data_IF_083648384128
#
_entry.id   IF_083648384128
#
_cell.length_a   1.000
_cell.length_b   1.000
_cell.length_c   1.000
_cell.angle_alpha   90.00
_cell.angle_beta   90.00
_cell.angle_gamma   90.00
#
_symmetry.space_group_name_H-M   'P 1'
#
loop_
_entity.id
_entity.type
_entity.pdbx_description
1 polymer ?
#
# COMPACT_ATOMS: atom_id res chain seq x y z
N UNK A 1 15.09 -13.10 4.41
CA UNK A 1 15.77 -12.10 4.77
C UNK A 1 15.34 -11.89 6.46
N UNK A 2 13.93 -11.32 6.51
CA UNK A 2 13.23 -10.96 7.52
C UNK A 2 13.57 -12.31 8.53
N UNK A 3 13.32 -13.03 8.41
CA UNK A 3 13.51 -14.16 9.95
C UNK A 3 15.01 -14.02 10.21
N UNK A 4 15.83 -13.77 9.55
CA UNK A 4 17.48 -13.60 9.54
C UNK A 4 17.56 -11.98 10.34
N UNK A 5 17.51 -11.38 10.25
CA UNK A 5 16.99 -9.93 10.62
C UNK A 5 16.70 -10.25 12.10
N UNK A 6 15.37 -10.81 12.41
CA UNK A 6 14.47 -11.06 13.96
C UNK A 6 16.00 -11.55 14.55
N UNK A 7 15.98 -13.06 14.00
CA UNK A 7 17.07 -13.78 15.06
C UNK A 7 18.34 -13.40 15.17
N UNK A 8 18.93 -12.57 14.32
CA UNK A 8 20.03 -11.58 14.54
C UNK A 8 19.93 -10.52 15.25
N UNK A 9 18.82 -10.03 15.58
CA UNK A 9 18.20 -8.99 16.50
C UNK A 9 17.98 -9.63 18.12
N UNK A 10 17.38 -10.89 17.85
CA UNK A 10 16.96 -11.64 19.08
C UNK A 10 17.88 -11.94 19.70
N UNK A 11 19.27 -12.48 18.90
CA UNK A 11 20.06 -12.71 19.82
C UNK A 11 21.46 -11.62 20.43
N UNK A 12 21.56 -11.02 19.50
CA UNK A 12 22.13 -9.59 20.58
C UNK A 12 21.33 -8.94 21.27
N UNK A 13 19.84 -8.88 21.48
CA UNK A 13 19.38 -8.34 22.49
C UNK A 13 19.29 -9.03 23.96
N UNK A 14 19.47 -10.61 23.38
CA UNK A 14 19.53 -12.05 24.20
C UNK A 14 21.30 -11.67 25.18
N UNK A 15 22.29 -11.64 24.17
CA UNK A 15 23.62 -10.94 24.91
C UNK A 15 23.26 -9.85 25.49
N UNK A 16 22.87 -8.71 25.02
CA UNK A 16 22.76 -7.54 26.14
C UNK A 16 22.08 -7.72 27.38
N UNK A 17 20.94 -8.68 27.67
CA UNK A 17 20.72 -8.52 28.30
C UNK A 17 20.92 -9.59 29.53
N UNK A 18 21.88 -10.37 29.16
CA UNK A 18 22.34 -11.64 30.25
C UNK A 18 23.56 -11.69 30.26
N UNK A 19 24.54 -11.22 28.95
CA UNK A 19 25.80 -11.60 28.72
C UNK A 19 26.43 -10.32 29.59
N UNK A 20 26.21 -9.32 29.15
CA UNK A 20 26.70 -7.90 29.87
C UNK A 20 26.63 -7.57 31.26
N UNK A 21 25.84 -8.18 31.66
CA UNK A 21 25.21 -8.07 33.88
C UNK A 21 26.35 -8.90 34.17
N UNK A 22 26.60 -9.66 33.44
CA UNK A 22 27.55 -11.41 34.38
C UNK A 22 29.00 -10.63 33.97
N UNK A 23 29.30 -9.80 33.28
CA UNK A 23 31.01 -9.54 33.06
C UNK A 23 31.38 -8.52 33.77
N UNK A 24 30.16 -7.54 33.56
CA UNK A 24 29.83 -6.43 34.99
C UNK A 24 29.97 -7.05 36.02
N UNK A 25 29.47 -7.89 36.83
CA UNK A 25 29.74 -8.27 38.23
C UNK A 25 31.07 -9.09 38.47
N UNK A 26 31.53 -9.29 37.38
CA UNK A 26 33.07 -10.13 37.16
C UNK A 26 33.80 -9.19 37.87
N UNK A 27 33.70 -7.69 37.36
CA UNK A 27 34.65 -6.80 37.27
C UNK A 27 34.41 -5.45 38.33
N UNK A 28 32.93 -5.57 38.98
CA UNK A 28 32.88 -5.00 40.46
C UNK A 28 33.48 -5.73 41.59
N UNK A 29 33.76 -6.94 41.17
CA UNK A 29 34.38 -7.94 42.44
C UNK A 29 35.85 -7.84 42.41
N UNK A 30 36.16 -7.03 41.34
CA UNK A 30 37.71 -6.91 41.05
C UNK A 30 38.39 -5.35 41.65
N UNK A 31 37.35 -4.57 42.28
CA UNK A 31 37.67 -3.49 42.74
C UNK A 31 38.23 -1.92 41.99
N UNK A 32 38.34 -2.50 40.40
CA UNK A 32 38.89 -1.99 39.40
C UNK A 32 37.71 -0.93 38.45
N UNK A 33 38.06 0.13 38.26
CA UNK A 33 37.49 1.67 37.74
C UNK A 33 36.89 0.73 36.32
N UNK A 34 35.64 1.01 36.12
CA UNK A 34 35.05 0.37 34.89
C UNK A 34 35.53 1.67 33.79
N UNK A 35 35.82 1.47 32.74
CA UNK A 35 35.73 2.51 31.39
C UNK A 35 34.88 3.05 31.52
N UNK A 36 34.88 4.40 30.95
CA UNK A 36 33.46 5.10 30.79
C UNK A 36 32.81 4.93 29.43
N UNK A 37 33.06 3.84 28.61
CA UNK A 37 32.49 3.15 27.42
C UNK A 37 31.52 2.29 28.31
N UNK A 38 32.24 1.22 29.06
CA UNK A 38 31.55 0.15 29.51
C UNK A 38 30.02 0.78 30.95
N UNK A 39 30.77 1.77 31.81
CA UNK A 39 29.40 2.55 31.92
C UNK A 39 27.75 3.23 31.19
N UNK A 40 28.30 3.81 30.03
CA UNK A 40 27.75 4.37 29.12
C UNK A 40 27.16 2.58 28.16
N UNK A 41 27.63 1.95 27.99
CA UNK A 41 26.74 0.66 27.72
C UNK A 41 25.90 -0.02 28.76
N UNK A 42 26.31 0.44 30.20
CA UNK A 42 24.90 -0.43 31.08
C UNK A 42 23.85 0.24 30.63
N UNK A 43 23.96 2.07 31.02
CA UNK A 43 23.23 2.74 31.08
C UNK A 43 21.82 2.42 29.76
N UNK A 44 22.63 1.92 28.75
CA UNK A 44 22.16 1.85 27.40
C UNK A 44 21.19 0.41 27.76
N UNK A 45 22.02 -0.64 27.97
CA UNK A 45 21.41 -1.68 28.22
C UNK A 45 20.28 -1.68 29.17
N UNK A 46 20.21 -0.86 30.15
CA UNK A 46 19.39 -0.89 30.96
C UNK A 46 18.13 0.21 30.70
N UNK A 47 18.56 0.82 29.46
CA UNK A 47 17.45 1.93 29.00
C UNK A 47 16.58 1.26 28.25
N UNK A 48 17.19 -0.07 27.33
CA UNK A 48 16.41 -1.26 26.40
C UNK A 48 15.67 -1.73 27.21
N UNK A 49 16.29 -2.42 28.51
CA UNK A 49 15.47 -3.42 28.96
C UNK A 49 14.82 -2.90 29.75
N UNK A 50 14.95 -1.80 30.44
CA UNK A 50 13.03 -1.23 30.96
C UNK A 50 12.22 -0.58 29.92
N UNK A 51 12.76 -0.30 28.47
CA UNK A 51 11.63 0.46 27.50
C UNK A 51 11.08 -0.65 26.48
N UNK A 52 11.86 -2.09 26.51
CA UNK A 52 11.76 -2.95 25.61
C UNK A 52 10.02 -3.60 25.59
N UNK A 53 9.26 -3.98 26.78
CA UNK A 53 7.79 -4.39 26.62
C UNK A 53 7.00 -2.87 26.20
N UNK A 54 7.46 -2.24 26.90
CA UNK A 54 6.70 -0.50 25.80
C UNK A 54 7.03 -0.41 24.44
N UNK A 55 7.97 -0.66 23.94
CA UNK A 55 8.38 -0.84 22.63
C UNK A 55 7.57 -1.36 22.07
N UNK A 56 7.02 -3.40 22.36
CA UNK A 56 6.90 -4.08 21.63
C UNK A 56 4.88 -3.73 21.71
N UNK A 57 4.61 -2.89 22.58
CA UNK A 57 3.22 -2.65 22.80
C UNK A 57 2.87 -1.67 22.06
N UNK A 58 4.07 -0.89 22.13
CA UNK A 58 3.47 -0.08 20.89
C UNK A 58 3.59 -0.34 19.58
N UNK A 59 4.33 -1.17 19.51
CA UNK A 59 4.13 -1.64 17.69
C UNK A 59 3.22 -2.47 17.55
N UNK A 60 2.77 -3.16 18.97
CA UNK A 60 1.76 -3.95 18.67
C UNK A 60 0.51 -2.83 18.35
N UNK A 61 0.19 -2.63 19.06
CA UNK A 61 -0.97 -1.58 19.10
C UNK A 61 -0.65 -0.85 17.45
N UNK A 62 0.31 0.08 17.45
CA UNK A 62 0.69 0.57 16.35
C UNK A 62 0.15 -0.42 14.84
N UNK A 63 0.81 -1.16 15.22
CA UNK A 63 -0.07 -2.59 13.93
C UNK A 63 -1.09 -2.91 13.59
N UNK A 64 -1.71 -2.78 14.68
CA UNK A 64 -3.06 -3.30 15.23
C UNK A 64 -4.29 -2.34 14.54
N UNK A 65 -3.97 -0.84 14.69
CA UNK A 65 -3.80 0.50 14.42
C UNK A 65 -4.13 1.18 12.75
N UNK A 66 -3.28 0.48 12.57
CA UNK A 66 -3.27 0.54 10.99
C UNK A 66 -3.77 -0.29 10.42
N UNK A 67 -3.76 -1.84 10.93
CA UNK A 67 -4.19 -2.53 9.84
C UNK A 67 -5.35 -2.55 10.31
N UNK A 68 -6.26 -2.03 11.17
CA UNK A 68 -7.84 -1.07 11.08
C UNK A 68 -8.29 -0.29 10.17
N UNK A 69 -6.90 0.76 10.24
CA UNK A 69 -7.14 1.99 9.55
C UNK A 69 -7.12 1.63 8.28
N UNK A 70 -6.24 0.68 7.81
CA UNK A 70 -6.56 -0.12 5.76
C UNK A 70 -8.08 -0.73 5.88
N UNK A 71 -8.23 -1.53 7.12
CA UNK A 71 -9.54 -2.15 6.74
C UNK A 71 -10.55 -1.51 6.54
N UNK A 72 -10.42 -0.26 7.28
CA UNK A 72 -12.09 0.95 7.03
C UNK A 72 -11.81 1.43 5.42
N UNK A 73 -13.12 1.40 5.08
CA UNK A 73 -13.31 2.06 3.82
C UNK A 73 -12.82 3.58 3.38
N UNK A 74 -12.91 3.98 4.40
CA UNK A 74 -12.41 5.33 4.40
C UNK A 74 -10.16 4.98 4.12
N UNK A 75 -10.07 4.15 5.25
CA UNK A 75 -8.35 3.91 5.32
C UNK A 75 -7.75 3.39 3.83
N UNK A 76 -8.75 2.60 3.62
CA UNK A 76 -8.69 1.98 2.48
C UNK A 76 -8.63 3.23 0.89
N UNK A 77 -9.54 3.95 1.04
CA UNK A 77 -9.29 5.06 -0.10
C UNK A 77 -8.43 6.14 -0.03
N UNK A 78 -8.20 6.60 1.40
CA UNK A 78 -6.80 7.47 1.14
C UNK A 78 -5.30 6.32 1.29
N UNK A 79 -5.27 5.65 1.32
CA UNK A 79 -4.03 4.76 0.85
C UNK A 79 -4.53 4.65 -0.70
N UNK A 80 -5.21 4.02 -1.44
CA UNK A 80 -5.22 4.34 -2.43
C UNK A 80 -4.92 5.21 -3.80
N UNK A 81 -5.47 6.41 -3.04
CA UNK A 81 -5.24 7.57 -3.45
C UNK A 81 -4.26 8.07 -3.20
N UNK A 82 -3.36 7.69 -1.97
CA UNK A 82 -1.63 8.53 -1.72
C UNK A 82 -0.71 7.59 -2.39
N UNK A 83 -1.01 5.92 -2.94
CA UNK A 83 -0.59 4.73 -4.43
C UNK A 83 -0.23 6.37 -5.17
N UNK A 84 -1.44 6.51 -5.59
CA UNK A 84 -1.92 6.88 -7.21
C UNK A 84 -1.23 8.29 -7.02
N UNK A 85 -0.57 9.12 -5.68
CA UNK A 85 0.38 10.24 -5.84
C UNK A 85 1.87 10.11 -6.08
N UNK A 86 2.20 8.91 -5.89
CA UNK A 86 3.39 8.40 -6.07
C UNK A 86 4.33 8.11 -7.50
N UNK A 87 5.38 8.72 -7.67
CA UNK A 87 5.37 9.07 -9.23
C UNK A 87 5.77 7.55 -9.94
N UNK A 88 5.98 6.40 -8.96
CA UNK A 88 6.83 5.44 -9.60
C UNK A 88 4.86 4.33 -9.54
N UNK A 89 4.74 3.92 -8.30
CA UNK A 89 3.44 3.92 -7.94
C UNK A 89 2.32 3.41 -8.50
N UNK A 90 1.78 4.93 -8.63
CA UNK A 90 1.31 5.78 -9.35
C UNK A 90 1.02 5.09 -10.82
N UNK A 91 2.06 5.51 -11.49
CA UNK A 91 2.26 4.81 -13.22
C UNK A 91 1.51 3.42 -13.39
N UNK A 92 2.25 2.46 -12.10
CA UNK A 92 2.37 1.45 -12.20
C UNK A 92 1.03 0.73 -11.79
N UNK A 93 0.14 1.46 -10.94
CA UNK A 93 -1.26 1.10 -10.69
C UNK A 93 -2.32 1.38 -11.91
N UNK A 94 -2.18 2.79 -12.34
CA UNK A 94 -2.73 3.13 -13.33
C UNK A 94 -2.55 2.37 -14.11
N UNK A 95 -1.54 1.80 -14.74
CA UNK A 95 -1.54 1.02 -15.99
C UNK A 95 -1.80 -0.17 -15.82
N UNK A 96 -1.77 -1.36 -14.45
CA UNK A 96 -2.50 -2.31 -14.33
C UNK A 96 -3.74 -2.15 -13.72
N UNK A 97 -4.78 -1.22 -13.43
CA UNK A 97 -6.36 -0.97 -13.56
C UNK A 97 -6.55 -0.19 -14.80
N UNK A 98 -5.69 -0.15 -15.95
CA UNK A 98 -6.62 0.66 -16.98
C UNK A 98 -6.62 -0.64 -18.04
N UNK A 99 -5.76 -1.40 -17.63
CA UNK A 99 -5.59 -2.13 -18.71
C UNK A 99 -6.50 -3.90 -18.17
N UNK A 100 -6.90 -4.09 -17.20
CA UNK A 100 -7.50 -4.47 -16.63
C UNK A 100 -8.80 -4.19 -17.28
N UNK A 101 -9.35 -2.73 -16.98
CA UNK A 101 -10.06 -2.25 -17.02
C UNK A 101 -10.74 -2.57 -18.75
N UNK A 102 -9.70 -2.48 -19.96
CA UNK A 102 -10.00 -1.58 -20.83
C UNK A 102 -10.58 -3.47 -21.45
N UNK A 103 -9.04 -4.33 -21.19
CA UNK A 103 -9.64 -5.83 -21.65
C UNK A 103 -11.11 -6.19 -21.12
N UNK A 104 -11.22 -6.01 -20.36
CA UNK A 104 -13.12 -6.80 -19.29
C UNK A 104 -13.85 -5.73 -20.41
N UNK A 105 -14.11 -4.56 -20.23
CA UNK A 105 -14.86 -3.83 -21.76
C UNK A 105 -14.82 -4.27 -22.59
N UNK A 106 -13.97 -4.81 -23.34
CA UNK A 106 -13.61 -5.08 -24.58
C UNK A 106 -14.32 -6.48 -24.87
N UNK A 107 -13.77 -7.45 -24.26
CA UNK A 107 -14.60 -8.80 -23.89
C UNK A 107 -15.98 -8.90 -23.65
N UNK A 108 -16.81 -8.26 -22.98
CA UNK A 108 -17.90 -7.99 -22.51
C UNK A 108 -18.54 -6.99 -23.60
N UNK A 109 -18.36 -6.27 -24.26
CA UNK A 109 -18.81 -5.47 -25.10
C UNK A 109 -18.78 -6.38 -26.87
N UNK A 110 -18.09 -7.21 -26.66
CA UNK A 110 -17.82 -8.41 -27.38
C UNK A 110 -18.62 -9.33 -27.62
N UNK A 111 -19.18 -9.55 -26.31
CA UNK A 111 -19.92 -10.62 -25.95
C UNK A 111 -21.27 -10.23 -26.15
N UNK A 112 -21.80 -9.04 -26.64
CA UNK A 112 -22.79 -8.06 -26.67
C UNK A 112 -23.23 -7.40 -25.72
N UNK A 113 -22.69 -7.30 -24.48
CA UNK A 113 -23.28 -7.21 -22.97
C UNK A 113 -23.11 -5.60 -23.37
N UNK A 114 -24.25 -5.10 -22.73
CA UNK A 114 -24.46 -3.60 -23.15
C UNK A 114 -23.51 -2.84 -22.18
N UNK A 115 -23.25 -1.61 -22.94
CA UNK A 115 -21.90 -1.08 -22.45
C UNK A 115 -21.99 -0.14 -21.27
N UNK A 116 -22.99 0.32 -20.46
CA UNK A 116 -23.73 0.54 -19.09
C UNK A 116 -23.15 -0.85 -17.57
N UNK A 117 -23.56 -2.38 -18.16
CA UNK A 117 -23.40 -3.29 -17.40
C UNK A 117 -21.74 -3.93 -17.78
N UNK A 118 -21.33 -3.43 -18.87
CA UNK A 118 -19.99 -3.38 -18.98
C UNK A 118 -19.10 -2.67 -18.74
N UNK A 119 -19.30 -1.79 -18.25
CA UNK A 119 -18.28 -0.51 -17.57
C UNK A 119 -18.72 -0.95 -15.59
N UNK A 120 -19.92 -1.43 -15.42
CA UNK A 120 -19.92 -1.74 -13.86
C UNK A 120 -19.00 -2.34 -13.46
N UNK A 121 -19.48 -3.88 -14.49
CA UNK A 121 -18.16 -5.08 -14.20
C UNK A 121 -16.92 -4.30 -14.39
N UNK A 122 -16.53 -3.87 -15.27
CA UNK A 122 -14.96 -3.08 -15.49
C UNK A 122 -14.73 -2.27 -14.56
N UNK A 123 -15.66 -1.56 -13.40
CA UNK A 123 -15.39 -0.82 -12.26
C UNK A 123 -14.87 -1.91 -11.27
N UNK A 124 -15.64 -3.11 -11.48
CA UNK A 124 -15.41 -3.89 -10.26
C UNK A 124 -14.10 -4.51 -9.75
N UNK A 125 -13.61 -5.07 -11.89
CA UNK A 125 -12.32 -6.00 -11.70
C UNK A 125 -11.21 -4.66 -10.94
N UNK A 126 -11.47 -3.43 -10.93
CA UNK A 126 -10.03 -2.50 -10.65
C UNK A 126 -10.13 -2.60 -9.00
N UNK A 127 -8.52 -2.92 -8.84
CA UNK A 127 -7.82 -3.22 -7.22
C UNK A 127 -8.39 -1.51 -6.77
N UNK A 128 -7.78 -0.48 -7.50
CA UNK A 128 -8.23 0.60 -6.40
C UNK A 128 -8.91 1.26 -6.62
N UNK A 129 -9.68 1.46 -5.32
CA UNK A 129 -11.44 2.16 -5.06
C UNK A 129 -10.98 3.58 -5.62
N UNK A 130 -10.29 4.55 -5.67
CA UNK A 130 -9.83 5.73 -6.86
C UNK A 130 -10.48 5.78 -7.69
N UNK A 131 -9.64 4.61 -8.56
CA UNK A 131 -9.98 4.42 -10.00
C UNK A 131 -11.21 3.67 -10.64
N UNK A 132 -11.97 2.90 -9.34
CA UNK A 132 -13.16 2.46 -9.49
C UNK A 132 -14.49 3.09 -9.49
N UNK A 133 -14.12 4.09 -8.42
CA UNK A 133 -15.18 5.22 -8.03
C UNK A 133 -15.10 6.31 -9.40
N UNK A 134 -14.17 6.55 -10.20
CA UNK A 134 -13.50 7.33 -11.28
C UNK A 134 -14.40 6.48 -12.40
N UNK A 135 -14.34 5.44 -12.52
CA UNK A 135 -15.36 4.57 -13.44
C UNK A 135 -16.64 4.29 -13.07
N UNK A 136 -17.34 4.08 -11.94
CA UNK A 136 -18.53 4.10 -12.02
C UNK A 136 -18.92 5.45 -12.14
N UNK A 137 -18.29 6.68 -11.72
CA UNK A 137 -19.08 8.39 -12.10
C UNK A 137 -19.40 8.51 -13.67
N UNK A 138 -18.14 8.19 -14.17
CA UNK A 138 -18.32 7.92 -15.48
C UNK A 138 -19.39 6.83 -16.54
N UNK A 139 -19.47 5.77 -16.19
CA UNK A 139 -20.59 5.16 -16.36
C UNK A 139 -22.11 6.02 -16.03
N UNK A 140 -22.96 6.69 -15.01
CA UNK A 140 -23.60 7.23 -14.55
C UNK A 140 -23.48 8.42 -15.58
N UNK A 141 -22.54 9.11 -16.05
CA UNK A 141 -22.71 10.22 -17.28
C UNK A 141 -22.63 9.77 -18.65
N UNK A 142 -22.10 8.14 -18.65
CA UNK A 142 -22.48 7.67 -19.96
C UNK A 142 -23.93 7.22 -20.20
N UNK A 143 -24.37 7.16 -18.89
CA UNK A 143 -26.19 7.10 -18.94
C UNK A 143 -26.62 8.06 -19.44
N UNK A 144 -26.40 9.21 -18.98
CA UNK A 144 -26.87 10.29 -18.99
C UNK A 144 -26.58 11.04 -20.13
N UNK A 145 -26.03 10.54 -21.49
CA UNK A 145 -25.66 10.53 -23.22
C UNK A 145 -24.62 11.18 -23.08
N UNK A 146 -23.41 10.94 -21.94
CA UNK A 146 -22.31 11.70 -22.03
C UNK A 146 -21.11 10.75 -22.90
N UNK A 147 -20.44 11.19 -23.48
CA UNK A 147 -19.29 10.27 -24.11
C UNK A 147 -18.54 10.07 -23.19
N UNK A 148 -17.99 8.32 -23.00
CA UNK A 148 -17.08 7.52 -22.32
C UNK A 148 -16.02 8.05 -22.22
N UNK A 149 -15.43 8.03 -23.50
CA UNK A 149 -13.89 8.64 -23.86
C UNK A 149 -13.78 10.08 -22.93
N UNK A 150 -14.76 10.70 -23.42
CA UNK A 150 -14.49 12.60 -22.79
C UNK A 150 -14.56 12.19 -20.95
N UNK A 151 -15.48 11.41 -20.65
CA UNK A 151 -15.37 10.99 -18.73
C UNK A 151 -14.22 10.40 -18.57
N UNK A 152 -13.74 9.28 -19.04
CA UNK A 152 -12.25 8.90 -19.06
C UNK A 152 -10.95 9.68 -18.89
N UNK A 153 -11.44 11.05 -19.71
CA UNK A 153 -10.10 12.19 -19.53
C UNK A 153 -10.20 12.86 -18.78
N UNK A 154 -11.44 13.43 -18.43
CA UNK A 154 -11.52 13.98 -17.00
C UNK A 154 -10.94 13.26 -15.59
N UNK A 155 -10.96 12.02 -15.94
CA UNK A 155 -10.90 11.35 -14.04
C UNK A 155 -9.15 11.52 -14.44
N UNK A 156 -8.70 11.66 -15.10
CA UNK A 156 -7.05 11.67 -15.40
C UNK A 156 -6.06 10.40 -14.95
N UNK A 157 -7.20 9.39 -15.11
CA UNK A 157 -6.01 8.46 -14.21
C UNK A 157 -5.63 7.01 -15.43
N UNK A 158 -6.68 7.09 -16.36
CA UNK A 158 -6.18 6.42 -17.97
C UNK A 158 -4.90 7.01 -18.77
N UNK A 159 -4.02 6.17 -19.50
CA UNK A 159 -3.11 6.67 -20.33
C UNK A 159 -4.08 7.22 -21.61
N UNK A 160 -3.31 8.45 -22.25
CA UNK A 160 -4.17 9.05 -23.40
C UNK A 160 -4.54 8.16 -24.55
N UNK A 161 -3.27 7.49 -24.68
CA UNK A 161 -3.72 6.76 -25.93
C UNK A 161 -4.86 5.52 -25.96
N UNK A 162 -5.11 5.32 -24.80
CA UNK A 162 -6.24 4.87 -24.05
C UNK A 162 -8.14 4.92 -24.78
N UNK A 163 -7.50 6.44 -24.17
CA UNK A 163 -8.54 7.37 -24.17
C UNK A 163 -8.88 7.76 -25.41
N UNK A 164 -8.04 7.96 -26.26
CA UNK A 164 -7.97 8.00 -27.79
C UNK A 164 -9.02 7.30 -28.36
N UNK A 165 -8.42 5.98 -27.92
CA UNK A 165 -8.84 4.73 -29.02
C UNK A 165 -10.17 4.37 -28.61
N UNK A 166 -10.85 4.87 -27.43
CA UNK A 166 -11.98 4.90 -27.07
C UNK A 166 -13.11 5.78 -27.54
N UNK A 167 -12.40 7.21 -27.61
CA UNK A 167 -13.27 8.25 -28.13
C UNK A 167 -13.62 8.12 -29.60
N UNK A 168 -12.13 6.97 -30.39
CA UNK A 168 -12.80 6.52 -31.67
C UNK A 168 -13.40 5.47 -31.97
N UNK A 169 -13.61 4.54 -30.95
CA UNK A 169 -14.09 3.50 -31.09
C UNK A 169 -15.92 3.71 -30.60
N UNK A 170 -15.97 4.72 -29.91
CA UNK A 170 -17.22 5.58 -29.69
C UNK A 170 -17.47 6.00 -31.03
N UNK A 171 -16.63 6.68 -31.22
CA UNK A 171 -17.59 7.67 -32.60
C UNK A 171 -17.47 6.61 -33.68
N UNK A 172 -16.92 5.37 -34.26
CA UNK A 172 -17.21 4.41 -35.47
C UNK A 172 -18.40 3.50 -34.88
N UNK A 173 -18.70 3.62 -33.42
CA UNK A 173 -19.90 2.55 -32.96
C UNK A 173 -18.59 0.86 -33.02
N UNK A 174 -18.01 0.95 -32.81
CA UNK A 174 -16.62 0.02 -32.59
C UNK A 174 -15.76 -0.15 -31.29
N UNK A 175 -17.12 0.08 -30.90
CA UNK A 175 -16.00 -0.10 -28.98
C UNK A 175 -15.61 -1.38 -28.72
N UNK A 176 -15.79 -2.71 -29.27
CA UNK A 176 -15.58 -3.81 -29.31
C UNK A 176 -14.19 -4.68 -30.19
N UNK A 177 -13.74 -3.53 -30.58
CA UNK A 177 -12.37 -3.51 -31.23
C UNK A 177 -11.17 -2.32 -30.80
#
# INVERSE_FOLDING_TARGET
PIILMLMSFAIVMGLMTYVVPDIVKTFDQSKQALPWITVALMKASDLIRQTWPFMLLGLGIMTVLLLRFLRSASGHYAFDRLVLKLPLFGKLSRGINSSRFASTLSILTQSGVPLVDALKIGAAVSSNWVIRDAINIAAEKVIEGGSLGTQLERCGYFPPMMVQMIKSGETSGELDR
#
